data_IF_606574414182
#
_entry.id   IF_606574414182
#
_cell.length_a   1.000
_cell.length_b   1.000
_cell.length_c   1.000
_cell.angle_alpha   90.00
_cell.angle_beta   90.00
_cell.angle_gamma   90.00
#
_symmetry.space_group_name_H-M   'P 1'
#
loop_
_entity.id
_entity.type
_entity.pdbx_description
1 polymer ?
#
# COMPACT_ATOMS: atom_id res chain seq x y z
N UNK A 1 -22.98 3.45 10.42
CA UNK A 1 -21.74 4.74 9.66
C UNK A 1 -21.22 4.28 11.68
N UNK A 2 -20.12 3.91 11.34
CA UNK A 2 -18.89 3.71 12.47
C UNK A 2 -18.04 5.10 12.19
N UNK A 3 -17.51 5.70 13.26
CA UNK A 3 -16.66 6.56 13.04
C UNK A 3 -15.55 6.32 13.71
N UNK A 4 -14.08 6.38 13.52
CA UNK A 4 -13.18 6.29 13.62
C UNK A 4 -12.16 6.90 13.56
N UNK A 5 -11.01 6.98 14.20
CA UNK A 5 -9.33 7.88 13.77
C UNK A 5 -8.43 6.99 12.56
N UNK A 6 -7.79 7.88 11.71
CA UNK A 6 -7.08 7.31 10.61
C UNK A 6 -6.18 5.88 11.62
N UNK A 7 -5.95 6.10 12.63
CA UNK A 7 -4.98 5.17 13.28
C UNK A 7 -6.01 3.60 14.10
N UNK A 8 -7.21 3.69 14.05
CA UNK A 8 -7.76 2.81 14.68
C UNK A 8 -7.75 1.18 14.25
N UNK A 9 -7.56 0.28 15.28
CA UNK A 9 -7.73 -0.86 14.88
C UNK A 9 -8.73 -1.70 13.64
N UNK A 10 -9.80 -0.71 13.95
CA UNK A 10 -10.92 -1.31 13.30
C UNK A 10 -10.91 -1.13 11.62
N UNK A 11 -9.76 -0.57 11.07
CA UNK A 11 -9.23 -0.73 10.06
C UNK A 11 -7.92 -1.77 9.76
N UNK A 12 -7.71 -2.31 10.83
CA UNK A 12 -6.56 -3.53 10.46
C UNK A 12 -7.37 -4.94 10.48
N UNK A 13 -8.58 -4.86 10.86
CA UNK A 13 -9.94 -5.97 10.34
C UNK A 13 -11.41 -5.37 9.98
N UNK A 14 -11.68 -6.05 9.23
CA UNK A 14 -12.95 -6.14 8.87
C UNK A 14 -13.60 -4.86 7.97
N UNK A 15 -12.73 -4.70 7.05
CA UNK A 15 -12.78 -3.57 5.97
C UNK A 15 -13.60 -4.04 4.39
N UNK A 16 -13.20 -5.34 4.12
CA UNK A 16 -13.66 -6.25 3.42
C UNK A 16 -15.27 -5.57 2.71
N UNK A 17 -15.70 -5.82 2.26
CA UNK A 17 -17.11 -5.28 1.17
C UNK A 17 -17.43 -4.49 1.93
N UNK A 18 -16.98 -2.98 2.32
CA UNK A 18 -17.40 -1.97 3.59
C UNK A 18 -17.65 -1.00 2.39
N UNK A 19 -17.95 0.26 2.50
CA UNK A 19 -18.04 1.74 2.07
C UNK A 19 -17.03 2.46 3.07
N UNK A 20 -16.05 3.01 2.72
CA UNK A 20 -14.97 3.90 3.84
C UNK A 20 -15.09 5.33 3.07
N UNK A 21 -15.26 6.31 3.55
CA UNK A 21 -14.91 7.19 3.49
C UNK A 21 -13.98 8.14 4.36
N UNK A 22 -13.12 8.65 3.91
CA UNK A 22 -12.02 9.61 4.62
C UNK A 22 -12.65 10.88 4.38
N UNK A 23 -11.84 11.39 5.98
CA UNK A 23 -12.52 12.81 6.00
C UNK A 23 -11.53 13.66 6.42
N UNK A 24 -11.79 15.00 6.64
CA UNK A 24 -11.09 16.04 7.17
C UNK A 24 -9.39 15.52 7.02
N UNK A 25 -9.35 15.52 5.90
CA UNK A 25 -8.31 15.52 4.74
C UNK A 25 -7.84 16.81 4.33
N UNK A 26 -6.21 16.96 4.11
CA UNK A 26 -5.72 17.53 2.63
C UNK A 26 -5.10 16.56 1.65
N UNK A 27 -6.05 16.14 0.87
CA UNK A 27 -5.83 15.35 -0.24
C UNK A 27 -5.48 16.06 -1.32
N UNK A 28 -4.31 15.65 -1.91
CA UNK A 28 -3.13 15.69 -3.13
C UNK A 28 -3.87 15.46 -4.34
N UNK A 29 -4.36 16.60 -5.07
CA UNK A 29 -5.25 16.36 -6.16
C UNK A 29 -4.09 17.50 -7.38
N UNK A 30 -3.97 17.00 -8.29
CA UNK A 30 -3.70 17.68 -9.18
C UNK A 30 -2.08 18.52 -9.08
N UNK A 31 -1.34 18.07 -8.19
CA UNK A 31 0.09 18.69 -7.50
C UNK A 31 -0.63 19.80 -6.55
N UNK A 32 -1.54 19.85 -5.78
CA UNK A 32 -2.49 21.12 -4.68
C UNK A 32 -2.69 19.56 -3.87
N UNK A 33 -2.85 20.39 -2.70
CA UNK A 33 -3.51 19.78 -1.13
C UNK A 33 -4.63 20.82 -1.30
N UNK A 34 -5.60 20.10 -1.27
CA UNK A 34 -7.08 20.70 -1.34
C UNK A 34 -7.58 20.00 -0.01
N UNK A 35 -8.67 20.78 1.12
CA UNK A 35 -9.54 20.35 1.77
C UNK A 35 -10.32 19.30 1.18
N UNK A 36 -11.25 17.97 1.06
CA UNK A 36 -11.55 16.89 0.22
C UNK A 36 -11.64 15.62 1.11
N UNK A 37 -12.09 14.83 0.54
CA UNK A 37 -12.56 13.33 0.75
C UNK A 37 -12.51 12.51 0.02
N UNK A 38 -11.86 11.19 0.50
CA UNK A 38 -11.71 10.04 -0.42
C UNK A 38 -12.51 8.87 -0.19
N UNK A 39 -13.33 8.67 -0.95
CA UNK A 39 -14.41 7.32 -0.94
C UNK A 39 -13.72 5.73 -1.26
N UNK A 40 -13.77 4.76 -0.68
CA UNK A 40 -12.88 3.30 -1.00
C UNK A 40 -13.74 2.89 -0.20
N UNK A 41 -13.95 1.30 -1.61
CA UNK A 41 -14.60 0.23 -1.64
C UNK A 41 -14.13 -0.82 -2.22
N UNK A 42 -13.83 -1.97 -1.92
CA UNK A 42 -13.02 -2.69 -2.14
C UNK A 42 -11.47 -2.65 -3.26
N UNK A 43 -11.23 -2.30 -2.01
CA UNK A 43 -9.52 -1.83 -2.47
C UNK A 43 -9.31 -0.50 -3.63
N UNK A 44 -11.01 0.07 -4.02
CA UNK A 44 -10.83 0.75 -5.24
C UNK A 44 -11.26 2.28 -4.76
N UNK A 45 -10.26 3.64 -5.36
CA UNK A 45 -10.88 4.80 -4.46
C UNK A 45 -12.26 4.89 -5.73
N UNK A 46 -13.40 5.02 -5.40
CA UNK A 46 -14.54 5.35 -5.80
C UNK A 46 -14.84 6.92 -6.21
N UNK A 47 -15.79 6.92 -7.25
CA UNK A 47 -16.67 8.30 -6.73
C UNK A 47 -17.58 9.14 -5.66
N UNK A 48 -17.31 9.85 -4.86
CA UNK A 48 -18.13 10.02 -3.99
C UNK A 48 -19.62 10.61 -4.61
N UNK A 49 -19.82 11.79 -5.60
CA UNK A 49 -20.72 11.77 -6.06
C UNK A 49 -21.89 10.66 -7.09
N UNK A 50 -21.50 9.83 -7.05
CA UNK A 50 -22.08 8.34 -7.31
C UNK A 50 -22.69 7.93 -6.62
N UNK A 51 -21.51 7.78 -4.77
CA UNK A 51 -22.44 7.07 -3.94
C UNK A 51 -23.64 7.96 -3.41
N UNK A 52 -23.81 9.70 -2.96
CA UNK A 52 -24.63 10.26 -2.67
C UNK A 52 -25.69 10.56 -3.50
N UNK A 53 -25.40 10.43 -4.89
CA UNK A 53 -26.49 10.82 -5.54
C UNK A 53 -27.25 9.75 -6.66
N UNK A 54 -26.35 8.50 -6.60
CA UNK A 54 -27.23 7.27 -7.28
C UNK A 54 -27.31 6.36 -6.29
N UNK A 55 -26.51 6.07 -5.32
CA UNK A 55 -26.88 5.08 -4.24
C UNK A 55 -27.69 5.58 -2.98
N UNK A 56 -27.26 6.79 -3.14
CA UNK A 56 -27.86 7.63 -1.65
C UNK A 56 -27.59 6.71 -0.29
N UNK A 57 -26.52 6.28 -0.38
CA UNK A 57 -25.93 5.56 0.81
C UNK A 57 -25.00 6.50 2.19
N UNK A 58 -24.81 6.04 3.13
CA UNK A 58 -23.88 6.41 4.24
C UNK A 58 -22.85 5.58 4.29
N UNK A 59 -21.37 6.48 4.43
CA UNK A 59 -20.33 5.33 4.69
C UNK A 59 -20.59 4.26 5.85
N UNK A 60 -20.30 2.86 5.54
CA UNK A 60 -20.34 2.12 6.24
C UNK A 60 -18.94 2.28 7.62
N UNK A 61 -18.10 2.95 7.31
CA UNK A 61 -16.78 3.58 7.95
C UNK A 61 -16.55 4.90 7.66
N UNK A 62 -16.78 6.08 8.36
CA UNK A 62 -15.88 7.23 8.37
C UNK A 62 -14.59 7.56 8.88
N UNK A 63 -13.48 7.33 8.67
CA UNK A 63 -11.99 7.82 9.04
C UNK A 63 -11.97 9.13 9.05
N UNK A 64 -11.60 10.06 10.16
CA UNK A 64 -11.01 10.96 10.72
C UNK A 64 -9.45 10.73 10.33
N UNK A 65 -8.95 11.80 9.84
CA UNK A 65 -7.76 11.77 8.88
C UNK A 65 -6.89 12.94 9.90
N UNK A 66 -7.77 14.09 10.56
CA UNK A 66 -7.00 14.71 11.91
C UNK A 66 -6.44 15.85 10.67
N UNK A 67 -6.81 16.28 9.47
CA UNK A 67 -6.66 17.45 9.07
C UNK A 67 -5.09 17.01 8.72
N UNK A 68 -4.95 15.59 8.59
CA UNK A 68 -3.18 14.97 7.77
C UNK A 68 -3.32 15.06 6.34
N UNK A 69 -2.44 15.26 5.79
CA UNK A 69 -2.14 14.73 4.25
C UNK A 69 -2.58 13.75 3.74
N UNK A 70 -3.54 13.25 2.45
CA UNK A 70 -3.75 12.06 2.35
C UNK A 70 -3.47 12.46 0.48
N UNK A 71 -1.80 11.33 0.39
CA UNK A 71 -1.33 11.96 -1.13
C UNK A 71 -1.42 9.89 -1.65
N UNK A 72 -1.45 9.70 -2.83
CA UNK A 72 -1.45 8.41 -3.64
C UNK A 72 0.15 7.89 -2.65
N UNK A 73 0.24 6.53 -2.56
CA UNK A 73 1.28 6.34 -1.84
C UNK A 73 2.55 6.22 -2.94
N UNK A 74 3.84 6.29 -2.40
CA UNK A 74 5.05 7.00 -3.00
C UNK A 74 5.19 5.14 -4.32
N UNK A 75 6.00 5.57 -5.14
CA UNK A 75 6.40 4.55 -6.03
C UNK A 75 8.30 4.86 -6.33
N UNK A 76 8.66 3.80 -6.08
CA UNK A 76 10.01 3.93 -5.86
C UNK A 76 10.15 3.15 -7.19
N UNK A 77 10.94 4.04 -8.36
CA UNK A 77 11.48 3.29 -8.98
C UNK A 77 12.90 2.67 -8.85
N UNK A 78 13.82 2.77 -8.14
CA UNK A 78 15.17 2.35 -8.02
C UNK A 78 15.24 2.16 -6.83
N UNK A 79 14.77 1.03 -6.18
CA UNK A 79 15.81 0.25 -4.98
C UNK A 79 16.16 -0.90 -5.25
N UNK A 80 17.57 -1.07 -4.56
CA UNK A 80 18.06 -2.54 -4.68
C UNK A 80 17.98 -3.41 -3.40
N UNK A 81 17.56 -3.15 -2.31
CA UNK A 81 17.06 -4.03 -1.18
C UNK A 81 16.87 -2.78 0.22
N UNK A 82 16.02 -3.43 1.00
CA UNK A 82 15.99 -3.07 2.00
C UNK A 82 16.30 -3.72 3.05
N UNK A 83 16.12 -3.25 4.52
CA UNK A 83 15.70 -4.13 5.82
C UNK A 83 16.67 -5.81 6.19
N UNK A 84 17.84 -5.47 5.19
CA UNK A 84 19.03 -6.47 5.80
C UNK A 84 18.46 -7.71 4.12
N UNK A 85 17.86 -7.15 3.29
CA UNK A 85 17.80 -8.19 1.71
C UNK A 85 18.11 -7.52 1.09
N UNK A 86 19.38 -7.79 0.15
CA UNK A 86 19.94 -7.47 -1.22
C UNK A 86 19.15 -8.06 -2.18
N UNK A 87 18.66 -7.50 -3.65
CA UNK A 87 17.98 -7.74 -4.44
C UNK A 87 18.72 -8.56 -5.66
N UNK A 88 20.49 -8.24 -5.05
CA UNK A 88 21.34 -9.06 -6.08
C UNK A 88 22.18 -9.87 -5.29
N UNK A 89 21.71 -10.64 -4.45
CA UNK A 89 22.25 -11.58 -3.71
C UNK A 89 21.85 -12.78 -4.05
N UNK A 90 23.05 -14.08 -4.47
CA UNK A 90 21.98 -15.24 -4.67
C UNK A 90 21.70 -16.40 -3.70
N UNK A 91 20.42 -16.18 -3.60
CA UNK A 91 19.59 -16.99 -3.06
C UNK A 91 19.65 -18.32 -3.27
N UNK A 92 19.44 -19.15 -2.51
CA UNK A 92 19.72 -20.96 -2.26
C UNK A 92 18.63 -21.32 -2.96
N UNK A 93 17.33 -20.77 -2.59
CA UNK A 93 15.71 -21.06 -3.50
C UNK A 93 15.69 -20.05 -3.77
N UNK A 94 14.47 -20.59 -4.28
CA UNK A 94 12.80 -19.19 -5.18
C UNK A 94 12.60 -18.86 -3.93
N UNK A 95 12.06 -19.71 -2.53
CA UNK A 95 11.61 -19.27 -1.70
C UNK A 95 12.05 -18.76 -0.82
N UNK A 96 13.20 -18.63 -0.71
CA UNK A 96 14.08 -17.93 0.44
C UNK A 96 14.16 -16.64 -0.19
N UNK A 97 14.29 -16.71 -1.92
CA UNK A 97 14.71 -14.83 -2.41
C UNK A 97 12.94 -14.49 -2.01
N UNK A 98 11.93 -14.96 -2.40
CA UNK A 98 10.25 -14.67 -2.29
C UNK A 98 10.44 -14.19 -0.85
N UNK A 99 10.82 -14.93 0.18
CA UNK A 99 10.50 -14.11 1.22
C UNK A 99 11.26 -13.11 1.87
N UNK A 100 12.39 -12.78 1.39
CA UNK A 100 13.31 -11.64 1.33
C UNK A 100 12.53 -10.30 0.71
N UNK A 101 11.59 -10.48 -0.79
CA UNK A 101 11.24 -9.47 -1.32
C UNK A 101 10.01 -9.44 -0.56
N UNK A 102 9.76 -10.32 0.22
CA UNK A 102 8.24 -9.76 1.20
C UNK A 102 8.56 -9.27 2.22
N UNK A 103 9.75 -9.58 2.75
CA UNK A 103 9.79 -8.61 3.88
C UNK A 103 10.44 -7.02 3.60
N UNK A 104 10.96 -6.87 2.66
CA UNK A 104 10.92 -5.25 1.69
C UNK A 104 9.87 -4.91 1.50
N UNK A 105 9.32 -5.62 0.51
CA UNK A 105 7.42 -5.03 0.43
C UNK A 105 6.47 -4.66 1.63
N UNK A 106 6.80 -5.21 2.59
CA UNK A 106 5.91 -5.34 3.84
C UNK A 106 6.48 -3.73 4.57
N UNK A 107 7.66 -4.04 4.42
CA UNK A 107 8.56 -3.07 5.23
C UNK A 107 8.45 -1.57 4.64
N UNK A 108 8.31 -1.87 3.36
CA UNK A 108 8.39 -0.37 2.71
C UNK A 108 7.07 0.53 2.70
N UNK A 109 6.19 -0.29 3.32
CA UNK A 109 4.54 0.34 3.54
C UNK A 109 4.65 1.72 4.45
N UNK A 110 5.56 0.90 5.36
CA UNK A 110 5.61 1.89 7.14
C UNK A 110 6.30 3.62 6.13
N UNK A 111 6.87 3.34 4.98
CA UNK A 111 7.76 4.67 4.87
C UNK A 111 7.06 5.14 3.40
N UNK A 112 5.21 4.72 3.44
CA UNK A 112 4.39 4.96 2.38
C UNK A 112 4.77 5.07 0.97
N UNK A 113 5.73 3.36 0.95
CA UNK A 113 6.15 3.23 -0.22
C UNK A 113 5.20 1.81 -0.63
N UNK A 114 4.22 2.07 -1.91
CA UNK A 114 3.02 0.92 -2.33
C UNK A 114 3.21 0.26 -3.07
N UNK A 115 4.73 0.78 -3.89
CA UNK A 115 5.03 0.21 -5.26
C UNK A 115 5.92 0.45 -5.46
N UNK A 116 7.12 -0.38 -6.27
CA UNK A 116 8.39 -0.45 -6.05
C UNK A 116 8.95 -1.26 -7.27
N UNK A 117 10.17 -1.01 -8.03
CA UNK A 117 11.10 -1.27 -9.05
C UNK A 117 12.47 -2.35 -8.30
N UNK A 118 12.19 -3.00 -7.89
CA UNK A 118 13.41 -3.97 -7.55
C UNK A 118 14.33 -4.13 -8.48
N UNK A 119 15.71 -3.28 -8.00
CA UNK A 119 16.80 -3.13 -8.75
C UNK A 119 17.83 -4.12 -8.52
N UNK A 120 18.44 -4.97 -9.97
CA UNK A 120 19.35 -5.94 -9.76
C UNK A 120 20.56 -5.15 -10.17
N UNK A 121 21.73 -4.74 -9.23
CA UNK A 121 22.77 -3.80 -10.11
C UNK A 121 23.91 -4.93 -10.53
N UNK A 122 24.80 -4.29 -11.00
CA UNK A 122 26.12 -4.88 -12.12
C UNK A 122 26.37 -5.84 -10.80
N UNK A 123 26.10 -7.34 -11.68
CA UNK A 123 26.63 -8.13 -10.90
C UNK A 123 27.33 -9.57 -11.61
N UNK A 124 27.84 -10.52 -11.37
CA UNK A 124 28.74 -11.41 -12.54
C UNK A 124 27.75 -12.33 -12.99
N UNK A 125 27.36 -12.75 -14.28
CA UNK A 125 26.92 -13.90 -14.46
C UNK A 125 25.57 -14.67 -13.91
N UNK A 126 26.49 -15.05 -13.18
CA UNK A 126 25.84 -16.29 -12.08
C UNK A 126 24.74 -15.58 -11.46
N UNK A 127 24.79 -14.60 -11.07
CA UNK A 127 23.56 -13.67 -10.34
C UNK A 127 22.52 -13.64 -11.14
N UNK A 128 22.14 -12.92 -12.28
CA UNK A 128 21.51 -12.81 -13.10
C UNK A 128 20.79 -14.03 -13.32
N UNK A 129 21.82 -15.61 -13.61
CA UNK A 129 21.04 -16.49 -14.03
C UNK A 129 20.46 -17.04 -12.45
N UNK A 130 20.72 -16.62 -11.36
CA UNK A 130 19.97 -16.79 -10.08
C UNK A 130 19.03 -15.95 -9.40
N UNK A 131 18.84 -14.99 -10.04
CA UNK A 131 17.55 -14.34 -9.36
C UNK A 131 16.07 -14.25 -10.33
N UNK A 132 15.24 -14.91 -9.81
CA UNK A 132 14.08 -15.26 -9.99
C UNK A 132 13.69 -14.01 -10.39
N UNK A 133 13.76 -14.04 -11.70
CA UNK A 133 12.81 -12.61 -12.54
C UNK A 133 10.92 -12.74 -12.14
N UNK A 134 10.57 -14.08 -12.00
CA UNK A 134 9.31 -13.91 -11.74
C UNK A 134 8.93 -13.87 -10.13
N UNK A 135 9.85 -14.11 -9.56
CA UNK A 135 10.03 -13.75 -7.91
C UNK A 135 9.77 -12.20 -7.98
N UNK A 136 10.79 -11.75 -8.71
CA UNK A 136 11.01 -10.15 -8.79
C UNK A 136 9.87 -9.41 -9.44
N UNK A 137 9.04 -9.97 -10.65
CA UNK A 137 7.66 -9.59 -11.11
C UNK A 137 6.27 -9.70 -10.23
N UNK A 138 6.72 -10.33 -9.34
CA UNK A 138 5.51 -10.15 -7.91
C UNK A 138 5.71 -8.72 -7.69
N UNK A 139 6.95 -8.08 -7.51
CA UNK A 139 6.03 -6.82 -6.46
C UNK A 139 5.43 -5.86 -7.28
N UNK A 140 4.51 -5.61 -8.00
CA UNK A 140 4.10 -5.20 -9.09
C UNK A 140 3.81 -4.27 -7.78
N UNK A 141 1.89 -4.49 -6.70
CA UNK A 141 1.86 -3.96 -6.14
C UNK A 141 1.90 -4.56 -5.00
N UNK A 142 2.44 -4.07 -3.60
CA UNK A 142 2.24 -4.86 -2.52
C UNK A 142 0.99 -5.21 -2.21
N UNK A 143 -0.19 -4.53 -2.65
CA UNK A 143 -1.95 -5.24 -1.83
C UNK A 143 -2.44 -6.19 -3.11
N UNK A 144 -1.88 -6.04 -4.45
CA UNK A 144 -2.74 -6.57 -5.69
C UNK A 144 -3.00 -8.20 -5.71
N UNK A 145 -1.77 -8.73 -5.18
CA UNK A 145 -1.01 -10.36 -5.76
C UNK A 145 -0.85 -10.99 -4.72
N UNK A 146 -0.11 -11.00 -3.65
CA UNK A 146 0.54 -12.04 -3.02
C UNK A 146 0.97 -11.85 -1.44
N UNK A 147 0.34 -11.05 -0.64
CA UNK A 147 0.39 -11.25 0.34
C UNK A 147 -0.63 -11.62 1.25
N UNK A 148 -0.80 -12.92 1.44
CA UNK A 148 -1.83 -13.55 2.26
C UNK A 148 -1.98 -12.67 3.41
N UNK A 149 -2.96 -11.70 3.68
CA UNK A 149 -3.16 -11.19 4.80
C UNK A 149 -3.52 -11.65 5.67
N UNK A 150 -2.18 -12.05 6.85
CA UNK A 150 -2.17 -13.08 8.34
C UNK A 150 -2.59 -11.09 8.93
N UNK A 151 -3.28 -11.49 9.93
CA UNK A 151 -4.33 -10.59 10.52
C UNK A 151 -3.82 -9.25 11.09
N UNK A 152 -2.81 -8.97 11.02
CA UNK A 152 -2.25 -7.77 11.80
C UNK A 152 -1.16 -7.05 10.44
N UNK A 153 -1.46 -6.94 9.20
CA UNK A 153 -0.90 -6.08 8.13
C UNK A 153 -1.99 -5.39 7.51
N UNK A 154 -2.77 -5.06 7.77
CA UNK A 154 -3.96 -3.58 6.92
C UNK A 154 -3.63 -2.44 7.66
N UNK A 155 -2.31 -2.40 8.74
CA UNK A 155 -1.82 -0.67 9.21
C UNK A 155 -1.18 -0.46 7.94
N UNK A 156 -1.19 -1.00 7.35
CA UNK A 156 0.32 -0.74 6.14
C UNK A 156 -0.68 -0.61 4.55
N UNK A 157 -2.05 -0.80 4.37
CA UNK A 157 -2.95 -0.83 3.37
C UNK A 157 -3.65 0.62 3.72
N UNK A 158 -3.76 1.40 4.70
CA UNK A 158 -4.40 2.59 4.98
C UNK A 158 -3.29 3.76 5.12
N UNK A 159 -2.10 3.48 5.94
CA UNK A 159 -0.75 4.82 5.23
C UNK A 159 -1.03 4.86 3.84
N UNK A 160 -2.10 5.85 3.28
CA UNK A 160 -1.87 7.13 2.82
C UNK A 160 -1.04 7.66 3.70
N UNK A 161 0.50 8.88 3.05
CA UNK A 161 1.19 8.98 3.67
C UNK A 161 1.02 10.43 4.33
N UNK A 162 0.01 9.85 5.59
CA UNK A 162 -0.48 11.09 6.86
C UNK A 162 0.97 11.68 7.17
N UNK A 163 1.45 12.59 6.77
CA UNK A 163 2.52 13.65 6.90
C UNK A 163 1.52 14.37 7.98
N UNK A 164 2.14 14.23 9.07
CA UNK A 164 2.61 15.97 10.23
C UNK A 164 2.52 17.15 9.66
#
# INVERSE_FOLDING_TARGET
MLRVRYDSDVLSNGVAGKLIQFINAKVLRNGKLVPDQVWVRDGKIIDGASVFFDERRKADIQVDCEGLILSPGFIDIQINGGFGVDFSTMPATDEEYQRGVDEVSRRLLSYGVTSYAPTVITSPPEVYARVSLDVLKSCRCIFHDRISCQEDEWRAMWMWVIWA
#
